data_IF_055367551640
#
_entry.id   IF_055367551640
#
_cell.length_a   1.000
_cell.length_b   1.000
_cell.length_c   1.000
_cell.angle_alpha   90.00
_cell.angle_beta   90.00
_cell.angle_gamma   90.00
#
_symmetry.space_group_name_H-M   'P 1'
#
loop_
_entity.id
_entity.type
_entity.pdbx_description
1 polymer ?
#
# COMPACT_ATOMS: atom_id res chain seq x y z
N UNK A 1 8.48 24.19 8.77
CA UNK A 1 9.08 23.87 8.20
C UNK A 1 9.98 23.11 9.90
N UNK A 2 10.06 21.40 9.50
CA UNK A 2 10.20 20.57 10.86
C UNK A 2 9.29 20.28 11.35
N UNK A 3 9.37 18.70 11.28
CA UNK A 3 9.48 17.76 12.32
C UNK A 3 8.93 16.64 11.79
N UNK A 4 10.33 15.59 11.11
CA UNK A 4 10.38 14.38 11.36
C UNK A 4 9.75 13.50 12.50
N UNK A 5 8.80 12.52 11.42
CA UNK A 5 8.66 11.22 11.28
C UNK A 5 8.78 10.38 10.16
N UNK A 6 9.51 9.14 10.09
CA UNK A 6 9.09 8.16 9.32
C UNK A 6 8.00 7.71 8.79
N UNK A 7 7.29 7.63 7.83
CA UNK A 7 6.14 6.60 7.60
C UNK A 7 6.88 4.94 8.31
N UNK A 8 5.85 4.62 8.91
CA UNK A 8 6.26 3.18 9.59
C UNK A 8 6.30 2.77 8.00
N UNK A 9 6.84 1.77 7.65
CA UNK A 9 7.43 0.67 6.51
C UNK A 9 7.27 -1.02 6.85
N UNK A 10 6.13 -1.26 6.51
CA UNK A 10 6.78 -2.83 5.86
C UNK A 10 6.55 -3.40 4.16
N UNK A 11 6.82 -4.14 4.15
CA UNK A 11 7.34 -5.18 3.14
C UNK A 11 6.46 -5.68 2.49
N UNK A 12 5.69 -6.77 1.48
CA UNK A 12 4.82 -8.48 1.52
C UNK A 12 4.07 -8.14 0.50
N UNK A 13 4.13 -9.07 -0.23
CA UNK A 13 2.94 -9.85 -1.16
C UNK A 13 1.56 -9.28 -1.15
N UNK A 14 1.01 -8.69 -2.58
CA UNK A 14 -0.43 -8.90 -2.96
C UNK A 14 -0.71 -9.98 -2.90
N UNK A 15 -2.16 -10.26 -1.83
CA UNK A 15 -2.58 -11.37 -2.07
C UNK A 15 -3.77 -11.46 -2.70
N UNK A 16 -4.87 -9.85 -2.66
CA UNK A 16 -5.64 -9.60 -3.47
C UNK A 16 -5.66 -8.25 -3.44
N UNK A 17 -6.72 -7.97 -4.57
CA UNK A 17 -7.16 -6.40 -4.58
C UNK A 17 -8.71 -6.02 -5.05
N UNK A 18 -8.70 -5.09 -4.40
CA UNK A 18 -10.10 -4.65 -4.55
C UNK A 18 -10.43 -3.41 -4.84
N UNK A 19 -11.05 -2.87 -5.98
CA UNK A 19 -10.90 -1.36 -6.70
C UNK A 19 -12.22 -0.77 -6.92
N UNK A 20 -12.29 -0.14 -6.16
CA UNK A 20 -13.83 1.29 -5.82
C UNK A 20 -13.94 2.21 -6.81
N UNK A 21 -14.58 2.22 -7.60
CA UNK A 21 -14.58 3.33 -8.68
C UNK A 21 -15.96 4.20 -8.25
N UNK A 22 -16.39 3.85 -7.56
CA UNK A 22 -17.68 5.33 -7.23
C UNK A 22 -17.67 6.00 -6.15
N UNK A 23 -16.56 5.61 -5.04
CA UNK A 23 -15.77 6.45 -3.75
C UNK A 23 -14.45 6.75 -4.20
N UNK A 24 -14.02 7.63 -4.49
CA UNK A 24 -12.53 8.42 -4.32
C UNK A 24 -11.51 7.39 -5.12
N UNK A 25 -11.83 6.93 -6.29
CA UNK A 25 -10.90 5.89 -6.82
C UNK A 25 -9.75 5.49 -5.93
N UNK A 26 -10.27 4.66 -4.92
CA UNK A 26 -9.35 4.23 -4.32
C UNK A 26 -8.97 2.33 -4.28
N UNK A 27 -7.98 1.55 -3.80
CA UNK A 27 -7.90 0.47 -3.86
C UNK A 27 -7.41 -0.22 -2.91
N UNK A 28 -8.42 -1.57 -2.05
CA UNK A 28 -8.07 -1.84 -0.86
C UNK A 28 -7.15 -2.98 -1.40
N UNK A 29 -5.95 -3.41 -0.68
CA UNK A 29 -5.25 -4.33 -1.01
C UNK A 29 -4.92 -5.16 0.20
N UNK A 30 -4.80 -6.39 -0.21
CA UNK A 30 -4.66 -7.83 0.82
C UNK A 30 -3.25 -7.81 0.90
N UNK A 31 -2.16 -7.90 2.09
CA UNK A 31 -0.75 -7.96 1.69
C UNK A 31 -0.28 -8.47 2.25
N UNK A 32 0.05 -9.85 2.17
CA UNK A 32 0.82 -10.80 2.97
C UNK A 32 1.89 -10.67 3.78
N UNK A 33 2.33 -10.31 4.88
CA UNK A 33 3.66 -10.15 5.38
C UNK A 33 4.42 -11.39 5.77
N UNK A 34 5.73 -11.83 6.62
CA UNK A 34 6.47 -13.07 7.00
C UNK A 34 5.54 -13.19 8.47
N UNK A 35 4.57 -12.51 9.08
CA UNK A 35 4.46 -12.86 10.16
C UNK A 35 2.29 -12.47 10.33
N UNK A 36 1.42 -12.41 8.81
CA UNK A 36 0.32 -11.79 9.12
C UNK A 36 0.09 -10.71 7.64
N UNK A 37 -1.43 -11.10 7.88
CA UNK A 37 -1.89 -10.55 6.49
C UNK A 37 -2.63 -9.50 6.80
N UNK A 38 -2.05 -8.36 6.01
CA UNK A 38 -2.85 -6.68 6.25
C UNK A 38 -3.06 -6.01 5.32
N UNK A 39 -4.64 -5.40 5.81
CA UNK A 39 -5.07 -4.59 4.51
C UNK A 39 -4.91 -3.18 4.58
N UNK A 40 -4.71 -2.90 3.27
CA UNK A 40 -3.83 -1.44 3.19
C UNK A 40 -5.18 -0.72 2.17
N UNK A 41 -4.93 0.19 2.15
CA UNK A 41 -5.94 1.32 1.45
C UNK A 41 -5.39 2.56 0.84
N UNK A 42 -5.27 2.28 -0.52
CA UNK A 42 -4.46 3.49 -1.23
C UNK A 42 -5.42 4.38 -1.88
N UNK A 43 -5.66 5.73 -1.85
CA UNK A 43 -6.69 6.69 -2.43
C UNK A 43 -6.17 7.01 -4.26
N UNK A 44 -5.84 6.17 -4.48
CA UNK A 44 -5.72 5.94 -5.83
C UNK A 44 -5.36 4.20 -6.71
N UNK A 45 -5.62 4.08 -7.90
CA UNK A 45 -5.92 3.29 -8.08
C UNK A 45 -5.05 2.74 -9.66
N UNK A 46 -3.52 2.52 -9.20
CA UNK A 46 -2.72 2.17 -9.79
C UNK A 46 -2.94 0.68 -10.69
N UNK A 47 -3.04 0.75 -12.27
CA UNK A 47 -3.16 -0.32 -13.21
C UNK A 47 -1.88 -1.58 -12.75
N UNK A 48 -0.95 -0.44 -12.69
CA UNK A 48 0.27 -1.69 -12.66
C UNK A 48 0.71 -2.42 -11.40
N UNK A 49 0.02 -2.38 -10.60
CA UNK A 49 0.03 -3.03 -9.76
C UNK A 49 -0.80 -4.70 -9.88
N UNK A 50 -0.29 -5.57 -9.33
CA UNK A 50 -1.13 -6.63 -9.52
C UNK A 50 -1.42 -7.95 -8.36
N UNK A 51 -2.37 -9.29 -8.40
CA UNK A 51 -1.64 -9.90 -7.07
C UNK A 51 -0.19 -10.65 -7.43
N UNK A 52 0.30 -10.82 -6.80
CA UNK A 52 1.95 -11.41 -6.82
C UNK A 52 2.64 -10.26 -6.78
N UNK A 53 2.25 -9.56 -6.90
CA UNK A 53 3.88 -8.14 -6.81
C UNK A 53 4.03 -8.12 -5.09
N UNK A 54 5.16 -7.82 -5.14
CA UNK A 54 5.82 -7.71 -3.80
C UNK A 54 6.03 -5.92 -4.16
N UNK A 55 5.44 -5.46 -2.84
CA UNK A 55 5.15 -3.94 -2.47
C UNK A 55 5.69 -3.33 -0.85
N UNK A 56 6.53 -2.35 -0.94
CA UNK A 56 6.40 -1.37 0.40
C UNK A 56 5.54 -0.47 0.55
N UNK A 57 5.18 -0.68 2.12
CA UNK A 57 4.15 0.30 2.08
C UNK A 57 4.55 1.36 3.18
N UNK A 58 4.29 2.68 3.00
CA UNK A 58 4.40 4.17 4.04
C UNK A 58 3.02 4.06 4.74
N UNK A 59 2.88 4.28 5.73
CA UNK A 59 1.93 5.06 6.21
C UNK A 59 1.88 5.68 7.37
N UNK A 60 1.48 6.96 8.04
CA UNK A 60 1.49 7.56 8.73
C UNK A 60 1.06 7.57 9.98
N UNK A 61 -0.42 6.46 10.09
CA UNK A 61 -1.60 5.95 10.83
C UNK A 61 -1.73 4.90 11.14
N UNK A 62 -1.78 4.39 12.64
CA UNK A 62 -2.52 3.27 13.33
C UNK A 62 -3.78 2.73 11.98
N UNK A 63 -4.09 1.87 12.15
CA UNK A 63 -4.85 1.23 11.16
C UNK A 63 -6.45 1.53 11.92
N UNK A 64 -7.51 1.99 11.25
CA UNK A 64 -8.66 2.09 11.05
C UNK A 64 -9.34 1.46 10.50
N UNK A 65 -10.32 0.77 11.19
CA UNK A 65 -11.31 -0.02 11.21
C UNK A 65 -10.82 -1.78 10.64
N UNK A 66 -9.28 -2.05 10.86
CA UNK A 66 -8.81 -2.90 10.08
C UNK A 66 -7.93 -2.44 8.90
N UNK A 67 -7.93 -1.62 8.32
CA UNK A 67 -7.16 -1.30 7.18
C UNK A 67 -5.81 -0.33 7.44
N UNK A 68 -4.93 -0.42 7.25
CA UNK A 68 -3.91 0.66 7.09
C UNK A 68 -3.83 1.70 6.14
N UNK A 69 -3.72 2.77 5.42
CA UNK A 69 -4.30 4.11 4.78
C UNK A 69 -2.98 4.35 4.71
N UNK A 70 -2.40 3.88 3.02
CA UNK A 70 -1.12 3.95 2.94
C UNK A 70 -1.24 5.64 2.65
N UNK A 71 0.15 6.24 2.73
CA UNK A 71 0.65 7.39 2.30
C UNK A 71 1.26 7.15 0.37
N UNK A 72 2.40 5.92 0.84
CA UNK A 72 3.07 5.73 -0.71
C UNK A 72 3.20 3.94 -0.73
N UNK A 73 3.06 4.00 -1.39
CA UNK A 73 3.23 2.14 -2.10
C UNK A 73 3.81 2.08 -3.24
N UNK A 74 5.62 1.88 -2.74
CA UNK A 74 6.63 1.01 -3.79
C UNK A 74 6.37 0.25 -4.58
N UNK A 75 5.93 -0.36 -5.87
CA UNK A 75 6.59 -1.79 -6.00
C UNK A 75 7.76 -2.34 -6.48
N UNK A 76 7.96 -3.79 -5.75
CA UNK A 76 8.89 -4.09 -5.89
C UNK A 76 9.33 -4.96 -7.22
N UNK A 77 10.39 -5.29 -7.71
CA UNK A 77 10.81 -6.53 -8.58
C UNK A 77 12.03 -6.43 -8.66
N UNK A 78 12.08 -8.14 -8.11
CA UNK A 78 13.99 -8.25 -8.58
C UNK A 78 14.56 -7.62 -7.54
N UNK A 79 13.85 -7.09 -6.33
CA UNK A 79 14.39 -5.83 -5.28
C UNK A 79 14.80 -4.38 -5.70
N UNK A 80 14.39 -4.13 -6.37
CA UNK A 80 14.39 -2.69 -7.14
C UNK A 80 13.00 -2.27 -7.19
N UNK A 81 13.17 -0.72 -6.64
CA UNK A 81 11.83 -0.23 -6.86
C UNK A 81 11.30 0.41 -8.40
N UNK A 82 10.20 -0.49 -8.77
CA UNK A 82 10.24 -0.46 -10.26
C UNK A 82 8.98 0.90 -10.06
N UNK A 83 8.33 1.07 -9.53
CA UNK A 83 7.10 2.14 -9.76
C UNK A 83 6.62 2.91 -7.93
N UNK A 84 6.36 4.16 -8.32
CA UNK A 84 6.05 4.41 -6.76
C UNK A 84 4.49 5.09 -7.18
N UNK A 85 4.01 4.85 -6.22
CA UNK A 85 2.55 5.70 -6.28
C UNK A 85 2.17 6.29 -4.83
N UNK A 86 1.30 7.53 -5.14
CA UNK A 86 0.99 8.35 -4.05
C UNK A 86 -0.09 8.41 -3.87
N UNK A 87 -0.49 8.28 -2.38
CA UNK A 87 -1.80 8.51 -1.92
C UNK A 87 -2.28 10.17 -2.63
N UNK A 88 -3.89 10.27 -3.49
CA UNK A 88 -3.87 11.69 -3.44
C UNK A 88 -5.01 11.84 -2.82
#
# INVERSE_FOLDING_TARGET
MINDDYPTTFEGTIMNIHRYWNSGNCCEYTVSTDSSEIKVQLGSNPSAINEGDTIRVYHWRKEVDGVIRATRIERIVDGEVKSTFWNE
#
